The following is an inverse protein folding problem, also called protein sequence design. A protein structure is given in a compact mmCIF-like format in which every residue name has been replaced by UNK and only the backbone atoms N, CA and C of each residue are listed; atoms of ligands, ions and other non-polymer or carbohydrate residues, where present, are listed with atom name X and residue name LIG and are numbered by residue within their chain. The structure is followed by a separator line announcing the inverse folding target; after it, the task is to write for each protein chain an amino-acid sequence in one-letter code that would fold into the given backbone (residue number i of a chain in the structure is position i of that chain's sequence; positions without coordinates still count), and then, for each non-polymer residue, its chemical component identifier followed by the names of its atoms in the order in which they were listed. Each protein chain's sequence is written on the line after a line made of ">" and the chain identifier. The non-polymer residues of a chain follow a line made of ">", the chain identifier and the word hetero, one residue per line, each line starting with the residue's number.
data_IF_025839296023
#
_entry.id   IF_025839296023
#
_cell.length_a   1.000
_cell.length_b   1.000
_cell.length_c   1.000
_cell.angle_alpha   90.00
_cell.angle_beta   90.00
_cell.angle_gamma   90.00
#
_symmetry.space_group_name_H-M   'P 1'
#
loop_
_entity.id
_entity.type
_entity.pdbx_description
1 polymer ?
#
# COMPACT_ATOMS: atom_id res chain seq x y z
N UNK A 1 -8.01 -8.50 13.63
CA UNK A 1 -8.52 -7.77 12.75
C UNK A 1 -10.20 -8.40 12.95
N UNK A 2 -10.69 -9.09 12.62
CA UNK A 2 -11.95 -9.94 12.07
C UNK A 2 -12.75 -9.12 13.80
N UNK A 3 -12.32 -10.04 14.41
CA UNK A 3 -13.03 -9.59 15.97
C UNK A 3 -13.80 -8.24 15.77
N UNK A 4 -12.20 -7.00 15.93
CA UNK A 4 -13.10 -5.87 15.43
C UNK A 4 -13.92 -5.77 14.68
N UNK A 5 -13.93 -5.89 13.69
CA UNK A 5 -15.21 -5.76 12.78
C UNK A 5 -16.61 -6.11 12.85
N UNK A 6 -16.23 -7.29 13.81
CA UNK A 6 -17.88 -7.91 14.22
C UNK A 6 -18.33 -7.46 15.45
N UNK A 7 -17.21 -6.92 16.43
CA UNK A 7 -17.71 -5.65 17.20
C UNK A 7 -18.42 -4.60 16.60
N UNK A 8 -17.77 -3.73 15.57
CA UNK A 8 -18.16 -2.54 15.13
C UNK A 8 -19.94 -3.25 14.22
N UNK A 9 -19.59 -4.38 13.60
CA UNK A 9 -21.01 -4.36 12.83
C UNK A 9 -21.95 -5.02 13.82
N UNK A 10 -21.85 -5.47 14.90
CA UNK A 10 -22.84 -5.37 16.43
C UNK A 10 -23.25 -4.60 16.88
N UNK A 11 -22.05 -3.72 16.95
CA UNK A 11 -22.80 -2.21 17.82
C UNK A 11 -23.29 -1.32 16.45
N UNK A 12 -23.22 -1.38 15.12
CA UNK A 12 -23.90 -1.00 14.10
C UNK A 12 -25.35 -1.27 14.47
N UNK A 13 -25.21 -3.00 14.34
CA UNK A 13 -27.18 -3.40 14.28
C UNK A 13 -27.83 -2.76 15.82
N UNK A 14 -27.00 -2.72 16.69
CA UNK A 14 -27.41 -2.13 18.00
C UNK A 14 -28.12 -0.67 17.64
N UNK A 15 -27.83 0.35 16.83
CA UNK A 15 -28.47 1.22 16.60
C UNK A 15 -29.89 1.23 16.05
N UNK A 16 -31.22 1.12 16.61
CA UNK A 16 -32.20 0.92 16.21
C UNK A 16 -32.48 2.08 14.68
N UNK A 17 -32.12 3.18 14.82
CA UNK A 17 -31.80 3.93 13.70
C UNK A 17 -31.25 3.59 12.29
N UNK A 18 -30.62 2.86 12.64
CA UNK A 18 -29.58 2.10 11.24
C UNK A 18 -30.34 1.23 10.61
N UNK A 19 -30.71 0.56 11.56
CA UNK A 19 -32.00 -0.36 10.92
C UNK A 19 -32.95 0.28 10.36
N UNK A 20 -34.19 1.01 10.58
CA UNK A 20 -34.86 1.66 9.95
C UNK A 20 -34.68 2.37 8.80
N UNK A 21 -33.45 3.06 8.31
CA UNK A 21 -33.14 3.73 7.88
C UNK A 21 -32.15 2.84 6.27
N UNK A 22 -32.65 3.60 5.00
CA UNK A 22 -32.07 2.73 3.85
C UNK A 22 -30.51 3.07 3.66
N UNK A 23 -30.27 4.32 4.26
CA UNK A 23 -28.65 4.95 4.38
C UNK A 23 -27.68 3.69 5.30
N UNK A 24 -28.56 3.30 6.61
CA UNK A 24 -27.90 2.57 7.60
C UNK A 24 -27.81 1.16 7.23
N UNK A 25 -29.00 0.23 6.02
CA UNK A 25 -29.05 -1.28 5.91
C UNK A 25 -27.90 -0.42 5.07
N UNK A 26 -27.30 0.23 3.81
CA UNK A 26 -26.20 0.65 2.80
C UNK A 26 -24.97 0.08 3.73
N UNK A 27 -24.66 1.19 4.54
CA UNK A 27 -23.71 0.85 5.39
C UNK A 27 -23.48 -0.34 6.05
N UNK A 28 -23.87 -0.97 6.21
CA UNK A 28 -24.02 -2.19 6.99
C UNK A 28 -23.85 -3.53 6.03
N UNK A 29 -24.39 -3.55 4.91
CA UNK A 29 -23.62 -4.51 3.70
C UNK A 29 -22.33 -3.46 3.00
N UNK A 30 -22.29 -2.12 2.64
CA UNK A 30 -20.79 -2.23 2.45
C UNK A 30 -19.48 -2.83 3.92
N UNK A 31 -20.03 -2.18 4.69
CA UNK A 31 -19.01 -3.25 5.69
C UNK A 31 -19.22 -4.99 6.47
N UNK A 32 -20.19 -5.73 5.43
CA UNK A 32 -20.19 -6.79 4.88
C UNK A 32 -19.39 -7.45 4.23
N UNK A 33 -18.83 -6.48 3.02
CA UNK A 33 -18.46 -6.57 1.78
C UNK A 33 -17.02 -6.53 2.34
N UNK A 34 -16.86 -5.41 2.85
CA UNK A 34 -15.62 -4.97 3.35
C UNK A 34 -14.71 -6.06 4.59
N UNK A 35 -15.36 -7.42 4.85
CA UNK A 35 -15.00 -8.26 5.88
C UNK A 35 -14.87 -9.50 4.65
N UNK A 36 -14.98 -9.74 3.47
CA UNK A 36 -14.26 -10.83 2.53
C UNK A 36 -12.99 -9.69 1.75
N UNK A 37 -12.28 -8.61 1.97
CA UNK A 37 -11.53 -8.29 1.52
C UNK A 37 -10.49 -8.72 2.79
N UNK A 38 -9.22 -9.46 1.86
CA UNK A 38 -8.58 -9.87 3.00
C UNK A 38 -7.48 -8.87 3.22
N UNK A 39 -7.47 -8.43 4.37
CA UNK A 39 -6.52 -7.17 5.23
C UNK A 39 -5.16 -7.81 5.55
N UNK A 40 -4.31 -7.25 5.27
CA UNK A 40 -3.12 -8.19 5.59
C UNK A 40 -2.75 -7.99 7.20
N UNK A 41 -1.74 -8.77 7.54
CA UNK A 41 -1.65 -8.72 9.10
C UNK A 41 -0.79 -7.61 9.35
N UNK A 42 -0.44 -7.24 10.88
CA UNK A 42 0.78 -6.32 10.50
C UNK A 42 2.14 -6.45 10.11
N UNK A 43 2.58 -7.97 10.52
CA UNK A 43 3.24 -8.61 10.14
C UNK A 43 3.97 -8.49 8.53
N UNK A 44 3.10 -9.16 7.59
CA UNK A 44 2.52 -9.50 6.55
C UNK A 44 3.32 -7.88 5.61
N UNK A 45 2.40 -6.70 6.25
CA UNK A 45 2.85 -5.03 5.50
C UNK A 45 4.32 -5.05 6.17
N UNK A 46 4.30 -5.06 7.37
CA UNK A 46 6.28 -5.11 8.02
C UNK A 46 7.17 -5.60 6.46
N UNK A 47 6.68 -7.15 6.40
CA UNK A 47 7.35 -7.79 5.49
C UNK A 47 7.77 -7.63 4.23
N UNK A 48 6.43 -7.18 3.58
CA UNK A 48 6.26 -6.67 2.13
C UNK A 48 6.69 -5.10 2.40
N UNK A 49 6.31 -4.21 3.25
CA UNK A 49 7.63 -3.40 3.07
C UNK A 49 9.14 -3.45 3.00
N UNK A 50 9.59 -4.08 4.22
CA UNK A 50 10.98 -4.04 3.67
C UNK A 50 11.47 -4.94 2.68
N UNK A 51 10.80 -5.92 2.02
CA UNK A 51 11.58 -6.59 0.20
C UNK A 51 11.42 -5.22 -0.64
N UNK A 52 10.11 -4.32 -0.63
CA UNK A 52 10.10 -3.76 -1.36
C UNK A 52 11.38 -2.01 -1.43
N UNK A 53 11.65 -1.74 0.43
CA UNK A 53 12.91 -1.19 0.38
C UNK A 53 14.05 -1.83 0.08
N UNK A 54 14.26 -2.88 0.09
CA UNK A 54 15.60 -3.57 -0.63
C UNK A 54 15.76 -3.39 -1.97
N UNK A 55 14.20 -3.59 -2.77
CA UNK A 55 13.93 -3.40 -3.88
C UNK A 55 14.15 -2.32 -4.56
N UNK A 56 14.02 -1.17 -4.03
CA UNK A 56 14.17 0.62 -4.36
C UNK A 56 15.92 0.67 -4.16
N UNK A 57 16.34 0.03 -3.33
CA UNK A 57 17.83 0.38 -2.90
C UNK A 57 18.41 0.19 -3.84
N UNK A 58 18.23 -1.35 -4.24
CA UNK A 58 19.21 -2.08 -5.49
C UNK A 58 18.95 -0.98 -6.57
N UNK A 59 17.59 -0.84 -7.19
CA UNK A 59 16.85 0.23 -8.37
C UNK A 59 17.63 1.70 -8.03
N UNK A 60 17.86 2.01 -7.15
CA UNK A 60 18.74 3.46 -7.14
C UNK A 60 19.87 3.02 -7.36
N UNK A 61 21.02 2.26 -6.70
CA UNK A 61 21.86 2.04 -7.28
C UNK A 61 22.54 1.34 -8.68
N UNK A 62 21.48 1.22 -9.39
CA UNK A 62 21.64 0.77 -10.53
C UNK A 62 21.42 1.90 -11.38
N UNK A 63 20.34 2.71 -11.03
CA UNK A 63 20.61 3.73 -11.41
C UNK A 63 21.02 5.12 -12.31
N UNK A 64 21.87 4.89 -10.59
CA UNK A 64 22.50 6.33 -10.15
C UNK A 64 23.99 5.28 -10.48
N UNK A 65 24.34 4.06 -10.72
CA UNK A 65 25.16 3.94 -11.20
C UNK A 65 25.80 4.05 -13.26
N UNK A 66 24.44 3.86 -13.56
CA UNK A 66 24.18 3.89 -14.86
C UNK A 66 24.60 5.43 -15.50
N UNK A 67 24.00 6.05 -14.48
CA UNK A 67 24.05 7.58 -14.62
C UNK A 67 25.89 8.29 -14.40
N UNK A 68 26.33 7.69 -13.75
CA UNK A 68 27.96 7.78 -13.74
C UNK A 68 28.49 7.41 -14.61
N UNK A 69 28.33 6.26 -15.28
CA UNK A 69 28.96 5.60 -16.40
C UNK A 69 28.68 6.74 -17.66
N UNK A 70 27.30 6.72 -17.50
CA UNK A 70 27.07 7.61 -18.61
C UNK A 70 27.73 9.28 -18.90
N UNK A 71 27.93 9.67 -17.91
CA UNK A 71 28.49 11.33 -17.41
C UNK A 71 30.28 10.73 -17.58
N UNK A 72 30.62 9.84 -17.46
CA UNK A 72 31.78 9.61 -17.51
C UNK A 72 32.49 9.70 -18.74
N UNK A 73 31.65 8.91 -19.86
CA UNK A 73 31.11 8.86 -21.22
C UNK A 73 31.47 10.34 -21.78
N UNK A 74 30.21 10.76 -21.68
CA UNK A 74 30.07 11.98 -22.04
C UNK A 74 31.50 13.02 -21.96
N UNK A 75 31.50 13.44 -21.05
CA UNK A 75 33.13 14.08 -20.56
C UNK A 75 34.51 13.23 -21.19
N UNK A 76 34.73 12.47 -21.33
CA UNK A 76 35.71 11.85 -22.11
C UNK A 76 35.12 12.18 -23.64
N UNK A 77 34.07 12.11 -24.15
CA UNK A 77 33.98 12.41 -25.84
C UNK A 77 33.86 14.07 -26.02
N UNK A 78 33.38 14.89 -24.89
CA UNK A 78 33.84 16.01 -25.05
C UNK A 78 35.17 16.70 -25.15
N UNK A 79 36.06 16.01 -24.67
CA UNK A 79 37.27 16.31 -24.27
C UNK A 79 38.00 15.82 -25.12
N UNK A 80 37.73 15.46 -25.94
CA UNK A 80 38.19 14.19 -27.47
C UNK A 80 37.91 15.49 -28.85
N UNK A 81 36.53 15.75 -28.43
CA UNK A 81 36.12 16.73 -29.73
C UNK A 81 36.49 17.72 -29.99
N UNK A 82 36.68 18.54 -28.32
CA UNK A 82 37.30 20.27 -28.28
C UNK A 82 39.15 20.55 -28.46
#
# INVERSE_FOLDING_TARGET
>A
MEQFIQRCIDGLKSVKFLREGKFGQFLISVLAELQKVTWPSKEDVKNSTVITLVVMVVMSIYMGGAQFVVSFIYDTVKGLVT
#
